data_IF_035284791969
#
_entry.id   IF_035284791969
#
_cell.length_a   1.000
_cell.length_b   1.000
_cell.length_c   1.000
_cell.angle_alpha   90.00
_cell.angle_beta   90.00
_cell.angle_gamma   90.00
#
_symmetry.space_group_name_H-M   'P 1'
#
loop_
_entity.id
_entity.type
_entity.pdbx_description
1 polymer ?
#
# COMPACT_ATOMS: atom_id res chain seq x y z
N UNK A 1 -10.96 -4.52 16.27
CA UNK A 1 -11.38 -4.43 14.49
C UNK A 1 -10.44 -5.29 14.05
N UNK A 2 -11.18 -5.78 12.97
CA UNK A 2 -11.20 -7.19 11.90
C UNK A 2 -10.93 -6.31 11.02
N UNK A 3 -9.39 -6.25 10.59
CA UNK A 3 -8.98 -5.53 9.43
C UNK A 3 -9.38 -6.57 7.97
N UNK A 4 -10.03 -6.10 7.03
CA UNK A 4 -10.49 -6.86 5.84
C UNK A 4 -9.17 -7.13 4.68
N UNK A 5 -8.72 -7.91 4.90
CA UNK A 5 -7.77 -7.29 3.93
C UNK A 5 -7.54 -6.97 2.23
N UNK A 6 -8.92 -7.70 1.81
CA UNK A 6 -9.65 -6.54 0.86
C UNK A 6 -9.55 -5.11 1.20
N UNK A 7 -9.83 -4.85 2.15
CA UNK A 7 -10.35 -3.19 2.43
C UNK A 7 -8.62 -2.73 2.45
N UNK A 8 -7.65 -3.25 3.16
CA UNK A 8 -6.13 -2.81 2.63
C UNK A 8 -5.34 -3.11 1.55
N UNK A 9 -6.20 -3.85 0.58
CA UNK A 9 -5.71 -3.93 -0.93
C UNK A 9 -6.29 -2.50 -1.30
N UNK A 10 -7.29 -2.80 -1.28
CA UNK A 10 -8.43 -1.51 -1.81
C UNK A 10 -7.61 -0.10 -1.23
N UNK A 11 -6.76 0.20 -0.11
CA UNK A 11 -6.30 1.23 0.49
C UNK A 11 -4.89 1.23 -0.43
N UNK A 12 -4.42 0.52 -0.56
CA UNK A 12 -3.07 0.53 -1.70
C UNK A 12 -3.17 0.72 -2.58
N UNK A 13 -4.42 0.31 -3.32
CA UNK A 13 -4.17 0.75 -4.97
C UNK A 13 -4.61 2.12 -4.73
N UNK A 14 -5.44 2.36 -3.58
CA UNK A 14 -5.76 3.75 -4.03
C UNK A 14 -4.73 4.95 -4.05
N UNK A 15 -3.98 4.69 -3.09
CA UNK A 15 -2.47 5.58 -2.71
C UNK A 15 -1.73 5.03 -3.72
N UNK A 16 -1.52 4.13 -4.28
CA UNK A 16 -0.75 4.11 -5.81
C UNK A 16 -0.91 4.65 -7.17
N UNK A 17 -2.55 4.73 -7.28
CA UNK A 17 -3.33 5.42 -8.35
C UNK A 17 -3.06 6.92 -7.90
N UNK A 18 -3.08 7.46 -6.57
CA UNK A 18 -2.65 9.08 -6.43
C UNK A 18 -1.46 9.32 -6.55
N UNK A 19 -0.48 8.46 -6.02
CA UNK A 19 1.03 8.97 -6.29
C UNK A 19 0.95 8.84 -7.99
N UNK A 20 1.00 7.85 -8.78
CA UNK A 20 0.79 8.27 -10.49
C UNK A 20 0.44 9.10 -10.75
N UNK A 21 -1.24 9.22 -10.45
CA UNK A 21 -1.71 10.70 -11.11
C UNK A 21 -0.85 11.89 -10.54
N UNK A 22 -0.66 12.00 -9.45
CA UNK A 22 0.59 13.28 -9.23
C UNK A 22 2.07 13.19 -10.13
N UNK A 23 2.49 12.21 -10.14
CA UNK A 23 3.35 12.34 -10.97
C UNK A 23 3.50 12.48 -12.09
N UNK A 24 2.36 11.89 -12.78
CA UNK A 24 1.88 12.36 -14.02
C UNK A 24 0.71 13.36 -14.61
N UNK A 25 0.79 14.34 -13.15
CA UNK A 25 0.55 15.90 -13.67
C UNK A 25 1.33 16.86 -14.32
N UNK A 26 1.03 17.30 -15.38
CA UNK A 26 2.00 17.92 -15.98
C UNK A 26 2.13 19.91 -15.18
N UNK A 27 0.92 19.89 -14.48
CA UNK A 27 1.80 20.83 -12.97
C UNK A 27 2.80 20.94 -12.25
N UNK A 28 3.08 19.07 -12.20
CA UNK A 28 3.95 18.76 -10.91
C UNK A 28 5.24 18.72 -11.10
N UNK A 29 5.61 19.44 -9.97
CA UNK A 29 6.67 20.22 -10.23
C UNK A 29 7.57 19.64 -8.75
N UNK A 30 8.73 19.01 -9.39
CA UNK A 30 9.54 18.40 -8.36
C UNK A 30 10.35 19.25 -7.71
N UNK A 31 10.70 20.63 -7.59
CA UNK A 31 11.16 22.13 -7.35
C UNK A 31 10.72 22.23 -6.17
N UNK A 32 9.39 22.12 -6.03
CA UNK A 32 7.75 22.69 -5.49
C UNK A 32 8.14 22.25 -4.24
N UNK A 33 8.19 22.54 -3.04
CA UNK A 33 8.35 21.61 -1.74
C UNK A 33 7.49 20.68 -1.11
N UNK A 34 5.93 22.26 -1.39
CA UNK A 34 5.21 21.75 -1.06
C UNK A 34 4.36 20.26 -1.67
N UNK A 35 5.00 19.99 -2.88
CA UNK A 35 4.44 18.95 -4.24
C UNK A 35 5.13 17.93 -3.51
N UNK A 36 6.56 17.73 -3.33
CA UNK A 36 7.29 16.65 -3.21
C UNK A 36 7.09 16.75 -1.72
N UNK A 37 6.82 17.12 -0.20
CA UNK A 37 6.12 17.01 0.84
C UNK A 37 4.87 16.13 0.29
N UNK A 38 3.78 17.06 0.03
CA UNK A 38 2.75 16.00 -0.38
C UNK A 38 3.28 14.47 -0.57
N UNK A 39 3.74 14.09 -1.99
CA UNK A 39 4.16 12.89 -2.52
C UNK A 39 5.10 12.16 -1.78
N UNK A 40 5.80 12.49 -1.14
CA UNK A 40 6.76 12.00 0.32
C UNK A 40 5.61 11.07 1.26
N UNK A 41 4.55 11.96 1.76
CA UNK A 41 3.56 11.75 2.80
C UNK A 41 2.45 10.47 2.23
N UNK A 42 2.11 10.50 0.43
CA UNK A 42 1.89 9.59 0.36
C UNK A 42 2.59 7.95 -0.05
N UNK A 43 3.80 8.39 -0.27
CA UNK A 43 4.84 7.45 -0.54
C UNK A 43 4.78 6.40 0.66
N UNK A 44 5.02 7.44 1.77
CA UNK A 44 5.00 6.75 3.16
C UNK A 44 3.96 5.96 3.41
N UNK A 45 2.70 6.68 3.21
CA UNK A 45 1.39 6.15 3.49
C UNK A 45 1.31 4.24 2.76
N UNK A 46 1.49 4.95 1.82
CA UNK A 46 1.71 3.80 0.76
C UNK A 46 2.96 2.29 0.96
N UNK A 47 4.02 2.80 1.52
CA UNK A 47 4.96 1.78 2.18
C UNK A 47 4.33 0.98 3.44
N UNK A 48 3.38 1.56 4.99
CA UNK A 48 2.79 1.27 5.57
C UNK A 48 1.74 0.11 5.32
N UNK A 49 0.94 0.67 4.22
CA UNK A 49 -0.31 -0.36 4.17
C UNK A 49 0.17 -1.23 3.29
N UNK A 50 1.72 -1.39 2.66
CA UNK A 50 2.20 -2.17 1.76
C UNK A 50 2.71 -3.68 2.82
N UNK A 51 3.76 -2.93 3.72
CA UNK A 51 4.46 -3.76 5.04
C UNK A 51 3.28 -4.84 5.22
N UNK A 52 1.97 -3.78 6.17
CA UNK A 52 0.92 -4.26 7.13
C UNK A 52 0.63 -5.51 6.09
N UNK A 53 0.27 -5.66 4.78
CA UNK A 53 -0.75 -6.21 3.82
C UNK A 53 0.31 -7.13 3.39
N UNK A 54 1.86 -6.78 3.11
CA UNK A 54 2.12 -8.04 3.15
C UNK A 54 2.45 -9.19 4.49
N UNK A 55 2.66 -8.58 5.20
CA UNK A 55 2.72 -9.80 6.94
C UNK A 55 1.19 -10.10 6.55
N UNK A 56 0.40 -9.59 6.45
CA UNK A 56 -0.76 -10.37 6.49
C UNK A 56 -0.92 -11.63 5.55
N UNK A 57 -0.82 -11.33 4.55
CA UNK A 57 -0.84 -12.29 3.39
C UNK A 57 -0.20 -13.06 3.13
N UNK A 58 1.72 -13.27 3.79
CA UNK A 58 2.51 -13.75 4.49
C UNK A 58 1.86 -14.78 5.65
N UNK A 59 1.12 -14.69 6.40
CA UNK A 59 0.74 -15.12 7.45
C UNK A 59 -0.70 -15.95 7.18
N UNK A 60 -1.43 -15.64 6.35
CA UNK A 60 -2.53 -16.69 5.52
C UNK A 60 -1.97 -17.75 4.35
N UNK A 61 -0.32 -17.19 3.77
CA UNK A 61 0.26 -18.52 3.33
C UNK A 61 1.03 -19.54 4.22
N UNK A 62 1.11 -19.17 5.02
CA UNK A 62 1.69 -20.11 6.55
C UNK A 62 0.51 -20.98 7.10
N UNK A 63 -0.70 -20.28 7.69
CA UNK A 63 -1.49 -20.73 8.02
C UNK A 63 -2.11 -21.39 6.83
N UNK A 64 -2.30 -21.57 5.44
CA UNK A 64 -2.68 -22.22 4.39
C UNK A 64 -1.89 -23.45 4.07
N UNK A 65 -0.46 -23.46 4.44
CA UNK A 65 0.45 -24.31 4.11
C UNK A 65 0.77 -25.23 5.26
N UNK A 66 0.12 -24.83 6.75
CA UNK A 66 0.12 -25.66 7.93
C UNK A 66 -1.37 -26.90 8.09
N UNK A 67 -2.32 -26.38 7.34
CA UNK A 67 -3.35 -27.37 6.80
C UNK A 67 -3.33 -28.07 6.22
N UNK A 68 -2.94 -27.33 4.84
CA UNK A 68 -2.30 -28.78 3.45
C UNK A 68 -1.37 -30.03 4.47
N UNK A 69 -0.53 -29.66 5.04
CA UNK A 69 0.58 -30.58 5.74
C UNK A 69 -0.31 -31.49 6.89
N UNK A 70 -1.69 -31.12 7.15
CA UNK A 70 -2.49 -31.80 7.92
C UNK A 70 -3.22 -32.85 7.81
N UNK A 71 -3.49 -32.81 6.01
CA UNK A 71 -3.98 -33.69 5.36
C UNK A 71 -3.45 -34.71 4.76
#
# INVERSE_FOLDING_TARGET
MTIEVGALLSALSKEEEAIKKKIDDPDFKATDSKQMLELQMRFSNYQQLSGITSAIVSDLKQAAQGVIQKV
#
